data_IF_267254186105
#
_entry.id   IF_267254186105
#
_cell.length_a   1.000
_cell.length_b   1.000
_cell.length_c   1.000
_cell.angle_alpha   90.00
_cell.angle_beta   90.00
_cell.angle_gamma   90.00
#
_symmetry.space_group_name_H-M   'P 1'
#
loop_
_entity.id
_entity.type
_entity.pdbx_description
1 polymer ?
#
# COMPACT_ATOMS: atom_id res chain seq x y z
N UNK A 1 13.68 -4.70 19.41
CA UNK A 1 12.70 -4.06 18.29
C UNK A 1 12.53 -5.79 17.57
N UNK A 2 11.69 -5.78 16.93
CA UNK A 2 11.16 -7.00 16.57
C UNK A 2 11.22 -6.39 15.02
N UNK A 3 12.23 -7.54 14.09
CA UNK A 3 12.28 -7.76 12.76
C UNK A 3 11.67 -9.33 12.25
N UNK A 4 10.92 -9.45 11.04
CA UNK A 4 10.46 -10.41 10.51
C UNK A 4 10.62 -10.37 9.38
N UNK A 5 11.19 -11.58 8.30
CA UNK A 5 11.46 -11.45 7.22
C UNK A 5 10.48 -12.79 6.90
N UNK A 6 9.93 -12.82 5.61
CA UNK A 6 9.23 -14.23 4.67
C UNK A 6 9.68 -14.50 3.34
N UNK A 7 9.87 -15.56 3.11
CA UNK A 7 9.64 -16.14 1.62
C UNK A 7 8.35 -17.09 1.55
N UNK A 8 7.72 -16.78 0.69
CA UNK A 8 6.94 -17.83 -0.34
C UNK A 8 6.69 -17.96 -1.59
N UNK A 9 6.29 -19.46 -1.59
CA UNK A 9 5.95 -19.79 -2.84
C UNK A 9 4.67 -20.02 -3.08
N UNK A 10 3.70 -19.82 -3.80
CA UNK A 10 2.04 -20.14 -3.53
C UNK A 10 2.20 -20.86 -5.46
N UNK A 11 1.22 -21.37 -5.88
CA UNK A 11 0.43 -21.99 -6.63
C UNK A 11 -0.73 -21.45 -6.54
N UNK A 12 -0.32 -21.22 -8.15
CA UNK A 12 -1.08 -19.74 -8.67
C UNK A 12 -2.68 -20.31 -9.98
N UNK A 13 -3.57 -20.00 -9.62
CA UNK A 13 -4.97 -20.19 -10.53
C UNK A 13 -4.45 -18.90 -11.70
N UNK A 14 -4.20 -19.93 -12.82
CA UNK A 14 -4.06 -18.57 -13.72
C UNK A 14 -4.70 -17.75 -14.56
N UNK A 15 -6.07 -18.50 -14.57
CA UNK A 15 -7.47 -17.60 -14.80
C UNK A 15 -7.70 -16.65 -14.45
N UNK A 16 -7.90 -16.75 -12.55
CA UNK A 16 -7.87 -15.77 -11.84
C UNK A 16 -7.11 -14.65 -12.08
N UNK A 17 -5.38 -14.94 -11.74
CA UNK A 17 -4.06 -14.07 -12.01
C UNK A 17 -4.24 -13.69 -13.65
N UNK A 18 -4.98 -14.04 -14.15
CA UNK A 18 -5.56 -12.95 -15.90
C UNK A 18 -6.79 -13.25 -15.71
N UNK A 19 -7.60 -12.94 -14.91
CA UNK A 19 -9.02 -12.37 -14.29
C UNK A 19 -9.17 -10.87 -14.84
N UNK A 20 -9.90 -10.40 -15.80
CA UNK A 20 -9.77 -8.82 -16.39
C UNK A 20 -11.67 -8.87 -15.99
N UNK A 21 -11.99 -7.89 -15.21
CA UNK A 21 -13.51 -7.22 -15.32
C UNK A 21 -13.85 -6.17 -16.21
N UNK A 22 -14.58 -6.98 -17.00
CA UNK A 22 -14.80 -6.20 -18.24
C UNK A 22 -15.07 -4.39 -18.19
N UNK A 23 -15.73 -4.26 -16.73
CA UNK A 23 -16.32 -2.90 -16.47
C UNK A 23 -15.26 -1.91 -15.69
N UNK A 24 -13.87 -1.41 -16.39
CA UNK A 24 -13.66 -0.13 -15.92
C UNK A 24 -12.60 0.13 -14.61
N UNK A 25 -12.70 -1.20 -14.02
CA UNK A 25 -12.02 -0.60 -12.59
C UNK A 25 -10.61 -1.61 -12.42
N UNK A 26 -10.29 -2.37 -13.37
CA UNK A 26 -8.99 -3.30 -12.99
C UNK A 26 -7.87 -2.81 -13.76
N UNK A 27 -6.84 -2.46 -13.31
CA UNK A 27 -5.54 -1.90 -13.82
C UNK A 27 -4.95 -2.61 -14.75
N UNK A 28 -4.24 -2.55 -15.92
CA UNK A 28 -4.11 -3.44 -17.04
C UNK A 28 -2.78 -4.31 -16.13
N UNK A 29 -3.20 -5.80 -16.77
CA UNK A 29 -2.51 -6.88 -16.22
C UNK A 29 -0.73 -6.51 -16.23
N UNK A 30 -0.46 -6.80 -15.08
CA UNK A 30 1.16 -6.52 -14.40
C UNK A 30 1.89 -7.32 -14.83
N UNK A 31 2.69 -7.33 -16.30
CA UNK A 31 3.76 -8.11 -16.29
C UNK A 31 5.12 -8.09 -16.50
N UNK A 32 6.04 -8.86 -15.36
CA UNK A 32 7.24 -8.42 -15.08
C UNK A 32 8.35 -9.07 -16.36
N UNK A 33 9.94 -8.15 -16.70
CA UNK A 33 10.25 -8.99 -18.11
C UNK A 33 11.21 -10.46 -17.12
N UNK A 34 11.25 -11.28 -17.52
CA UNK A 34 12.42 -12.50 -17.37
C UNK A 34 13.59 -12.34 -18.30
N UNK A 35 14.69 -12.24 -18.08
CA UNK A 35 15.70 -12.37 -19.19
C UNK A 35 16.04 -14.10 -19.18
N UNK A 36 16.10 -14.27 -20.17
CA UNK A 36 17.05 -15.92 -20.31
C UNK A 36 18.04 -15.71 -20.85
N UNK A 37 19.15 -16.19 -20.33
CA UNK A 37 20.42 -16.26 -20.95
C UNK A 37 20.10 -17.33 -22.04
N UNK A 38 20.31 -17.44 -23.42
CA UNK A 38 20.47 -18.54 -24.28
C UNK A 38 21.89 -18.92 -24.88
N UNK A 39 22.41 -19.52 -25.11
CA UNK A 39 23.94 -19.83 -25.78
C UNK A 39 24.60 -18.64 -25.97
N UNK A 40 24.28 -17.84 -27.21
CA UNK A 40 25.30 -16.44 -26.96
C UNK A 40 24.44 -15.01 -27.05
N UNK A 41 22.87 -15.41 -26.49
CA UNK A 41 21.77 -14.36 -27.12
C UNK A 41 21.16 -14.36 -25.82
N UNK A 42 20.41 -13.06 -25.02
CA UNK A 42 18.91 -13.02 -24.27
C UNK A 42 18.31 -12.74 -25.26
N UNK A 43 17.23 -13.73 -24.21
CA UNK A 43 15.51 -13.52 -24.91
C UNK A 43 15.13 -13.15 -23.84
N UNK A 44 13.72 -12.22 -24.04
CA UNK A 44 12.92 -11.29 -22.79
C UNK A 44 12.10 -11.76 -22.67
N UNK A 45 11.58 -12.93 -21.94
CA UNK A 45 9.96 -12.85 -21.50
C UNK A 45 9.14 -12.24 -21.13
N UNK A 46 7.98 -11.93 -21.70
CA UNK A 46 7.31 -11.38 -19.68
C UNK A 46 5.83 -12.37 -19.78
N UNK A 47 6.12 -12.35 -17.70
CA UNK A 47 5.50 -13.40 -17.49
C UNK A 47 4.29 -12.37 -16.51
N UNK A 48 2.97 -12.95 -16.03
CA UNK A 48 1.92 -12.12 -15.31
C UNK A 48 2.78 -11.81 -13.90
N UNK A 49 2.34 -10.91 -13.14
CA UNK A 49 3.07 -10.43 -11.90
C UNK A 49 1.97 -10.09 -10.84
N UNK A 50 1.99 -9.99 -10.09
CA UNK A 50 1.38 -9.48 -8.57
C UNK A 50 2.33 -8.06 -8.36
N UNK A 51 1.90 -6.97 -7.92
CA UNK A 51 3.11 -6.01 -7.62
C UNK A 51 2.58 -5.96 -6.04
N UNK A 52 3.90 -5.42 -5.42
CA UNK A 52 4.08 -5.37 -3.76
C UNK A 52 2.87 -4.20 -3.36
N UNK A 53 2.30 -3.55 -4.54
CA UNK A 53 1.47 -2.80 -3.93
C UNK A 53 0.05 -2.91 -3.42
N UNK A 54 -0.16 -4.10 -4.70
CA UNK A 54 -1.44 -5.28 -4.12
C UNK A 54 -1.45 -6.05 -3.12
N UNK A 55 -0.19 -6.01 -2.70
CA UNK A 55 -0.02 -7.10 -1.52
C UNK A 55 -0.29 -6.01 -0.37
N UNK A 56 0.31 -5.24 -0.46
CA UNK A 56 0.53 -4.11 0.74
C UNK A 56 -0.80 -3.48 0.93
N UNK A 57 -1.79 -3.05 -0.01
CA UNK A 57 -3.19 -3.19 -0.24
C UNK A 57 -3.92 -4.02 0.50
N UNK A 58 -3.85 -5.48 0.19
CA UNK A 58 -4.81 -6.10 1.21
C UNK A 58 -4.10 -6.62 2.18
N UNK A 59 -2.41 -6.42 2.77
CA UNK A 59 -2.17 -6.29 3.96
C UNK A 59 -2.77 -5.26 4.75
N UNK A 60 -2.95 -4.31 4.25
CA UNK A 60 -3.63 -3.07 5.03
C UNK A 60 -4.73 -2.73 5.21
N UNK A 61 -5.86 -3.45 4.38
CA UNK A 61 -7.13 -3.86 4.75
C UNK A 61 -7.14 -5.21 5.98
N UNK A 62 -6.20 -5.98 5.74
CA UNK A 62 -6.59 -6.54 6.77
C UNK A 62 -6.15 -6.07 8.15
N UNK A 63 -5.06 -5.22 8.24
CA UNK A 63 -4.71 -4.61 9.22
C UNK A 63 -5.33 -3.87 9.72
N UNK A 64 -6.58 -2.58 8.85
CA UNK A 64 -8.21 -2.25 9.18
C UNK A 64 -9.25 -2.98 9.80
N UNK A 65 -9.36 -4.74 9.46
CA UNK A 65 -10.06 -5.23 10.39
C UNK A 65 -9.58 -5.27 11.25
N UNK A 66 -8.46 -5.81 11.52
CA UNK A 66 -8.07 -5.94 12.88
C UNK A 66 -7.23 -5.02 14.17
N UNK A 67 -7.48 -4.24 13.47
CA UNK A 67 -7.12 -2.89 14.09
C UNK A 67 -8.85 -2.46 14.75
N UNK A 68 -9.63 -2.53 13.82
CA UNK A 68 -11.05 -2.14 14.34
C UNK A 68 -11.62 -3.15 15.55
N UNK A 69 -11.36 -4.27 15.25
CA UNK A 69 -11.90 -5.71 16.31
C UNK A 69 -11.05 -5.21 17.62
N UNK A 70 -9.71 -4.75 17.95
CA UNK A 70 -9.09 -3.96 18.72
C UNK A 70 -9.15 -2.85 19.36
N UNK A 71 -9.69 -2.49 18.61
CA UNK A 71 -10.46 -0.79 19.22
C UNK A 71 -9.37 -0.09 18.75
N UNK A 72 -8.50 0.09 18.00
CA UNK A 72 -7.16 1.03 17.56
C UNK A 72 -7.39 1.84 16.70
N UNK A 73 -7.14 3.14 16.71
CA UNK A 73 -7.61 3.78 16.01
C UNK A 73 -7.01 3.74 14.83
N UNK A 74 -7.95 4.31 13.64
CA UNK A 74 -7.83 3.75 12.14
C UNK A 74 -8.55 5.63 11.25
N UNK A 75 -7.72 5.89 10.33
CA UNK A 75 -8.34 6.95 10.12
C UNK A 75 -9.55 6.59 9.46
N UNK A 76 -10.29 7.53 8.79
CA UNK A 76 -11.73 7.75 7.75
C UNK A 76 -11.98 6.86 6.60
N UNK A 77 -10.53 7.61 5.72
CA UNK A 77 -10.33 7.09 4.24
C UNK A 77 -9.90 5.68 4.76
N UNK A 78 -8.76 5.39 5.29
CA UNK A 78 -8.18 4.19 5.48
C UNK A 78 -9.56 2.81 5.97
N UNK A 79 -10.46 3.36 7.02
CA UNK A 79 -11.92 2.14 6.69
C UNK A 79 -12.76 2.02 5.61
N UNK A 80 -12.51 3.09 4.68
CA UNK A 80 -12.93 2.78 3.62
C UNK A 80 -12.44 2.18 2.53
N UNK A 81 -11.13 1.45 2.71
CA UNK A 81 -10.04 1.16 1.73
C UNK A 81 -9.23 2.05 0.82
N UNK A 82 -9.62 3.38 1.07
CA UNK A 82 -9.05 4.46 0.29
C UNK A 82 -7.10 5.01 1.28
N UNK A 83 -6.56 4.20 0.65
CA UNK A 83 -4.93 4.46 1.55
C UNK A 83 -3.94 5.46 0.79
N UNK A 84 -5.20 6.73 0.73
CA UNK A 84 -4.39 8.10 0.50
C UNK A 84 -2.99 8.47 1.56
N UNK A 85 -3.59 8.08 2.72
CA UNK A 85 -2.81 8.64 3.59
C UNK A 85 -2.18 9.67 4.08
N UNK A 86 -2.84 10.79 3.99
CA UNK A 86 -2.32 12.50 4.67
C UNK A 86 -1.36 12.63 3.62
N UNK A 87 -1.75 12.37 2.58
CA UNK A 87 -0.68 12.77 1.69
C UNK A 87 -0.94 13.94 1.07
N UNK A 88 -2.32 14.86 1.43
CA UNK A 88 -2.58 16.66 0.85
C UNK A 88 -3.42 17.17 1.99
N UNK A 89 -3.18 18.44 1.99
CA UNK A 89 -3.92 19.21 2.90
C UNK A 89 -6.11 19.21 2.78
N UNK A 90 -6.13 18.85 1.88
CA UNK A 90 -7.71 18.34 2.16
C UNK A 90 -7.98 16.81 3.22
N UNK A 91 -7.46 15.74 3.05
CA UNK A 91 -7.11 14.82 3.83
C UNK A 91 -6.49 15.20 5.28
N UNK A 92 -5.80 15.91 5.72
CA UNK A 92 -5.29 16.55 6.74
C UNK A 92 -6.26 17.33 7.17
N UNK A 93 -7.41 17.88 6.74
CA UNK A 93 -8.33 19.29 7.08
C UNK A 93 -10.03 17.86 7.42
N UNK A 94 -9.79 16.53 7.00
CA UNK A 94 -11.12 16.00 7.10
C UNK A 94 -10.85 14.95 8.66
N UNK A 95 -9.54 15.04 8.85
CA UNK A 95 -9.08 14.25 10.16
C UNK A 95 -8.78 15.01 11.51
N UNK A 96 -8.88 16.28 11.25
CA UNK A 96 -8.53 17.45 11.91
C UNK A 96 -6.80 17.40 12.13
N UNK A 97 -6.20 16.78 11.56
CA UNK A 97 -4.73 17.47 11.78
C UNK A 97 -4.01 18.11 11.44
N UNK A 98 -3.51 19.22 11.72
CA UNK A 98 -2.81 20.37 11.40
C UNK A 98 -1.49 20.30 10.35
N UNK A 99 -1.46 20.64 9.33
CA UNK A 99 -0.14 20.66 8.60
C UNK A 99 1.18 20.83 9.30
N UNK A 100 2.21 20.28 9.08
CA UNK A 100 3.30 21.23 9.61
C UNK A 100 3.95 22.44 9.07
N UNK A 101 4.52 23.24 9.83
CA UNK A 101 4.79 24.69 9.49
C UNK A 101 6.14 24.71 8.86
N UNK A 102 7.06 23.90 9.41
CA UNK A 102 8.11 23.56 9.14
C UNK A 102 9.11 22.62 9.81
N UNK A 103 10.28 21.90 8.99
CA UNK A 103 10.91 21.03 9.24
C UNK A 103 10.96 20.67 10.77
N UNK A 104 10.91 21.44 11.15
CA UNK A 104 11.32 21.25 13.83
C UNK A 104 9.99 20.57 13.97
N UNK A 105 9.00 21.11 13.17
CA UNK A 105 7.15 20.99 13.54
C UNK A 105 6.86 19.10 12.36
N UNK A 106 7.75 19.00 11.75
CA UNK A 106 7.53 17.50 10.82
C UNK A 106 7.23 16.42 11.88
N UNK A 107 8.53 16.35 13.30
CA UNK A 107 7.91 15.11 14.13
C UNK A 107 6.97 15.09 14.66
N UNK A 108 6.43 15.90 15.18
CA UNK A 108 4.53 16.65 15.69
C UNK A 108 3.54 16.14 14.43
N UNK A 109 3.85 16.36 13.26
CA UNK A 109 2.94 15.85 12.73
C UNK A 109 3.14 14.00 12.30
N UNK A 110 4.50 13.84 12.04
CA UNK A 110 4.54 12.39 12.50
C UNK A 110 3.32 11.95 13.29
N UNK A 111 4.01 12.53 14.79
CA UNK A 111 3.28 11.93 15.88
C UNK A 111 1.39 11.93 15.83
N UNK A 112 0.96 12.87 15.63
CA UNK A 112 -0.13 12.93 15.36
C UNK A 112 -0.67 12.05 14.10
N UNK A 113 -0.19 12.10 13.12
CA UNK A 113 -0.50 10.95 12.05
C UNK A 113 -0.73 9.27 12.47
N UNK A 114 0.51 8.83 13.27
CA UNK A 114 0.87 7.46 13.45
C UNK A 114 0.08 7.68 14.76
N UNK A 115 -0.93 8.44 15.81
CA UNK A 115 -1.70 8.10 16.96
C UNK A 115 -3.19 8.10 16.32
N UNK A 116 -3.10 8.74 15.07
CA UNK A 116 -4.47 8.48 14.43
C UNK A 116 -4.73 7.67 13.57
N UNK A 117 -4.07 6.79 12.93
CA UNK A 117 -4.19 5.95 12.37
C UNK A 117 -3.14 4.90 11.97
N UNK A 118 -3.76 3.78 12.48
CA UNK A 118 -2.16 2.72 13.02
C UNK A 118 -1.73 2.30 11.55
N UNK A 119 -2.54 1.90 10.31
CA UNK A 119 -2.25 1.73 8.69
C UNK A 119 -1.10 2.70 8.69
N UNK A 120 -1.44 3.74 8.51
CA UNK A 120 -0.43 5.11 8.75
C UNK A 120 1.25 4.80 9.13
N UNK A 121 0.99 4.63 10.72
CA UNK A 121 1.83 4.11 11.69
C UNK A 121 2.80 2.67 11.00
N UNK A 122 1.85 1.56 10.83
CA UNK A 122 2.34 0.33 9.98
C UNK A 122 2.91 0.55 8.41
N UNK A 123 2.23 1.26 7.79
CA UNK A 123 1.89 1.13 6.58
C UNK A 123 2.72 2.18 5.42
N UNK A 124 3.65 3.03 6.57
CA UNK A 124 4.22 4.39 6.35
C UNK A 124 2.79 5.39 5.60
N UNK A 125 3.48 7.02 5.51
CA UNK A 125 2.48 7.97 4.29
C UNK A 125 3.78 8.16 4.33
N UNK A 126 2.95 9.93 3.45
CA UNK A 126 4.01 10.57 2.83
C UNK A 126 3.00 11.94 2.31
N UNK A 127 3.03 12.94 3.22
CA UNK A 127 2.71 14.25 2.94
C UNK A 127 3.62 14.98 1.87
N UNK A 128 2.92 15.41 1.23
CA UNK A 128 3.52 16.56 -0.40
C UNK A 128 3.24 17.56 -0.17
N UNK A 129 2.42 18.34 1.01
CA UNK A 129 1.59 19.43 0.82
C UNK A 129 0.83 20.19 -0.45
N UNK A 130 -0.06 20.72 -0.83
CA UNK A 130 -0.33 21.43 -1.74
C UNK A 130 0.79 22.50 -2.16
#
# INVERSE_FOLDING_TARGET
MVFVSISLRYLVNMESLNGIESVGNISRHRVAPMIIPTNNEYSVKYVPAVSGESIAHAYQMLLVDEALKKGLPVGKRSKLGELLKYTDDDLLKEENISKPENYNDARRFEVDVMLKDIVSDIGGFMYTGK
#
